data_IF_160189599944
#
_entry.id   IF_160189599944
#
_cell.length_a   1.000
_cell.length_b   1.000
_cell.length_c   1.000
_cell.angle_alpha   90.00
_cell.angle_beta   90.00
_cell.angle_gamma   90.00
#
_symmetry.space_group_name_H-M   'P 1'
#
loop_
_entity.id
_entity.type
_entity.pdbx_description
1 polymer ?
#
# COMPACT_ATOMS: atom_id res chain seq x y z
N UNK A 1 18.71 0.78 16.06
CA UNK A 1 18.19 -0.20 14.56
C UNK A 1 17.27 0.68 13.56
N UNK A 2 18.50 1.02 12.60
CA UNK A 2 17.71 1.80 12.05
C UNK A 2 18.28 1.14 10.50
N UNK A 3 17.63 0.60 9.91
CA UNK A 3 18.05 -0.63 8.71
C UNK A 3 17.82 0.95 7.38
N UNK A 4 19.00 1.36 7.11
CA UNK A 4 19.27 2.40 5.93
C UNK A 4 19.19 1.87 4.60
N UNK A 5 18.51 1.48 3.68
CA UNK A 5 18.43 1.27 2.28
C UNK A 5 16.95 2.12 1.32
N UNK A 6 17.46 2.78 0.59
CA UNK A 6 16.01 3.47 -0.34
C UNK A 6 15.24 4.27 0.37
N UNK A 7 15.52 5.55 0.94
CA UNK A 7 14.82 6.73 1.06
C UNK A 7 14.81 7.58 -0.13
N UNK A 8 14.55 6.71 -1.61
CA UNK A 8 14.67 8.16 -2.16
C UNK A 8 13.56 7.45 -3.49
N UNK A 9 12.31 7.36 -3.66
CA UNK A 9 10.98 7.72 -4.26
C UNK A 9 10.10 8.23 -2.89
N UNK A 10 9.61 9.07 -3.26
CA UNK A 10 8.66 10.17 -2.66
C UNK A 10 6.99 9.21 -2.56
N UNK A 11 7.18 7.38 -1.99
CA UNK A 11 6.03 6.96 -2.66
C UNK A 11 5.33 7.01 -0.63
N UNK A 12 4.38 7.40 -0.71
CA UNK A 12 3.42 6.96 0.72
C UNK A 12 3.09 6.03 1.17
N UNK A 13 2.69 5.32 -0.26
CA UNK A 13 1.86 4.20 -0.10
C UNK A 13 2.93 2.56 -0.45
N UNK A 14 2.68 1.96 -0.01
CA UNK A 14 3.20 0.52 -0.30
C UNK A 14 2.00 -0.85 -0.67
N UNK A 15 1.83 -0.81 -1.85
CA UNK A 15 1.01 -2.20 -1.96
C UNK A 15 1.44 -3.71 -2.06
N UNK A 16 0.93 -4.48 -1.32
CA UNK A 16 2.04 -5.46 -1.47
C UNK A 16 0.66 -6.84 -1.94
N UNK A 17 1.01 -7.46 -3.44
CA UNK A 17 -0.14 -8.62 -3.81
C UNK A 17 0.59 -9.63 -3.82
N UNK A 18 0.57 -10.54 -3.22
CA UNK A 18 0.66 -12.02 -3.03
C UNK A 18 -0.15 -12.56 -3.50
N UNK A 19 0.29 -14.03 -3.73
CA UNK A 19 -0.73 -15.18 -4.50
C UNK A 19 -2.15 -15.20 -3.60
N UNK A 20 -2.12 -15.22 -2.17
CA UNK A 20 -3.31 -15.44 -1.48
C UNK A 20 -4.13 -14.00 -1.62
N UNK A 21 -3.84 -13.14 -1.78
CA UNK A 21 -4.48 -11.69 -1.85
C UNK A 21 -5.23 -11.41 -3.89
N UNK A 22 -4.44 -11.96 -4.43
CA UNK A 22 -4.89 -12.01 -5.91
C UNK A 22 -5.61 -13.31 -6.01
N UNK A 23 -5.73 -14.74 -4.84
CA UNK A 23 -6.92 -15.02 -5.09
C UNK A 23 -8.37 -15.02 -4.14
N UNK A 24 -7.73 -13.90 -3.42
CA UNK A 24 -9.23 -13.37 -2.62
C UNK A 24 -10.22 -12.04 -3.55
N UNK A 25 -8.94 -11.20 -4.54
CA UNK A 25 -9.33 -10.28 -5.05
C UNK A 25 -9.09 -8.96 -4.41
N UNK A 26 -8.08 -9.18 -3.63
CA UNK A 26 -7.22 -8.51 -2.30
C UNK A 26 -6.32 -7.58 -2.41
N UNK A 27 -5.94 -6.67 -2.28
CA UNK A 27 -4.41 -5.89 -1.96
C UNK A 27 -4.30 -5.51 -0.56
N UNK A 28 -2.75 -5.80 -0.14
CA UNK A 28 -2.69 -5.45 0.90
C UNK A 28 -1.74 -3.97 0.74
N UNK A 29 -2.36 -2.96 1.36
CA UNK A 29 -2.41 -1.72 1.68
C UNK A 29 -1.33 -0.99 2.79
N UNK A 30 -0.46 -1.07 2.84
CA UNK A 30 0.54 -0.35 3.75
C UNK A 30 1.32 1.44 3.72
N UNK A 31 0.70 2.16 4.94
CA UNK A 31 1.45 3.31 4.88
C UNK A 31 2.70 3.67 5.11
N UNK A 32 3.24 4.12 4.82
CA UNK A 32 5.46 4.60 5.26
C UNK A 32 4.85 5.02 6.74
N UNK A 33 4.44 5.89 7.19
CA UNK A 33 3.87 6.13 8.88
C UNK A 33 2.72 5.47 9.20
N UNK A 34 2.31 4.44 9.31
CA UNK A 34 1.18 3.55 10.20
C UNK A 34 1.87 2.51 10.18
N UNK A 35 1.55 1.71 11.48
CA UNK A 35 2.19 0.37 11.30
C UNK A 35 1.50 -1.11 10.33
N UNK A 36 -0.18 -0.28 10.23
CA UNK A 36 -1.42 -1.61 9.88
C UNK A 36 -1.36 -1.48 8.52
N UNK A 37 -1.02 -2.55 8.03
CA UNK A 37 -1.31 -3.17 6.56
C UNK A 37 -3.23 -2.98 6.06
N UNK A 38 -3.76 -2.36 5.51
CA UNK A 38 -5.01 -2.75 5.35
C UNK A 38 -5.24 -3.65 4.16
N UNK A 39 -6.50 -4.41 3.97
CA UNK A 39 -6.81 -5.36 2.58
C UNK A 39 -7.53 -4.40 1.72
N UNK A 40 -7.82 -4.19 0.59
CA UNK A 40 -8.30 -3.44 0.41
C UNK A 40 -8.74 -4.20 -1.29
N UNK A 41 -10.09 -4.03 -1.53
CA UNK A 41 -10.04 -4.87 -2.58
C UNK A 41 -9.73 -4.41 -4.24
N UNK A 42 -9.69 -5.42 -5.08
CA UNK A 42 -8.71 -5.01 -5.85
C UNK A 42 -9.35 -4.25 -7.22
N UNK A 43 -10.69 -4.14 -7.19
CA UNK A 43 -11.46 -3.32 -8.13
C UNK A 43 -11.43 -1.63 -7.19
N UNK A 44 -11.04 -1.36 -5.81
CA UNK A 44 -11.42 -0.36 -5.20
C UNK A 44 -9.98 0.13 -4.67
N UNK A 45 -8.56 -0.61 -5.24
CA UNK A 45 -7.23 -0.44 -4.84
C UNK A 45 -7.12 1.06 -5.50
N UNK A 46 -7.14 1.02 -7.02
CA UNK A 46 -6.87 2.54 -7.83
C UNK A 46 -7.25 3.74 -7.33
N UNK A 47 -8.42 3.64 -6.53
CA UNK A 47 -9.16 4.86 -6.34
C UNK A 47 -8.79 5.24 -5.17
N UNK A 48 -8.65 3.97 -4.02
CA UNK A 48 -8.12 3.96 -2.83
C UNK A 48 -6.99 5.10 -2.99
N UNK A 49 -5.25 4.29 -3.85
CA UNK A 49 -4.66 4.52 -3.68
C UNK A 49 -4.40 6.45 -4.20
N UNK A 50 -5.13 6.43 -5.56
CA UNK A 50 -5.47 7.95 -6.11
C UNK A 50 -5.67 8.66 -4.96
N UNK A 51 -6.83 8.54 -3.90
CA UNK A 51 -7.09 9.25 -2.61
C UNK A 51 -5.99 9.44 -1.97
N UNK A 52 -5.13 8.73 -1.53
CA UNK A 52 -4.37 8.75 -0.06
C UNK A 52 -3.34 9.11 -0.86
N UNK A 53 -2.90 9.27 -2.16
CA UNK A 53 -1.70 9.97 -2.98
C UNK A 53 -1.55 11.58 -2.86
N UNK A 54 -3.23 11.93 -3.15
CA UNK A 54 -3.88 13.29 -3.66
C UNK A 54 -3.65 14.15 -2.15
N UNK A 55 -3.71 13.42 -1.14
CA UNK A 55 -3.85 14.07 0.14
C UNK A 55 -4.93 14.43 0.57
N UNK A 56 -6.44 13.83 0.33
CA UNK A 56 -7.04 14.35 1.00
C UNK A 56 -8.18 13.68 2.06
#
# INVERSE_FOLDING_TARGET
>A
MDCPVAGLLGIPLRVTIGNRGLKNGVAELKMRTGADAEDVPMDEIVEVVAKRVRGE
#
